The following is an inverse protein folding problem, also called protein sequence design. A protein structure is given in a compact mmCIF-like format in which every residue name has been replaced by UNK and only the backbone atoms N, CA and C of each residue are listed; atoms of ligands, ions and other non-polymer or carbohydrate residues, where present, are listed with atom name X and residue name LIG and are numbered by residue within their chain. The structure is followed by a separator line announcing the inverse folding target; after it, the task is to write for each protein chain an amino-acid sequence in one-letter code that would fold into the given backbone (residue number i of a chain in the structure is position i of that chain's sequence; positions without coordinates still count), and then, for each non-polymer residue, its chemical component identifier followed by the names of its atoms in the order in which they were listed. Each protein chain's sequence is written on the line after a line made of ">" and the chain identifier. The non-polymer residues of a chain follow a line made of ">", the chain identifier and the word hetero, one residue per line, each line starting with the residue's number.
data_IF_894329219528
#
_entry.id   IF_894329219528
#
_cell.length_a   1.000
_cell.length_b   1.000
_cell.length_c   1.000
_cell.angle_alpha   90.00
_cell.angle_beta   90.00
_cell.angle_gamma   90.00
#
_symmetry.space_group_name_H-M   'P 1'
#
loop_
_entity.id
_entity.type
_entity.pdbx_description
1 polymer ?
#
# COMPACT_ATOMS: atom_id res chain seq x y z
N UNK A 1 -2.73 49.91 24.62
CA UNK A 1 -3.93 49.67 25.50
C UNK A 1 -4.01 47.80 24.49
N UNK A 2 -4.13 46.81 24.60
CA UNK A 2 -4.16 45.49 25.52
C UNK A 2 -5.96 45.42 24.72
N UNK A 3 -5.89 44.25 24.27
CA UNK A 3 -5.39 43.15 24.56
C UNK A 3 -6.04 41.87 23.72
N UNK A 4 -5.77 40.89 22.94
CA UNK A 4 -5.54 39.40 22.94
C UNK A 4 -6.39 39.01 23.65
N UNK A 5 -6.84 38.04 22.81
CA UNK A 5 -8.27 36.60 23.12
C UNK A 5 -8.98 36.60 22.65
N UNK A 6 -9.80 35.46 22.08
CA UNK A 6 -9.27 34.05 21.60
C UNK A 6 -10.45 33.18 21.53
N UNK A 7 -10.39 32.42 21.18
CA UNK A 7 -11.59 31.04 20.86
C UNK A 7 -12.38 31.06 19.68
N UNK A 8 -12.26 30.40 18.80
CA UNK A 8 -12.88 28.68 19.17
C UNK A 8 -11.75 27.61 18.10
N UNK A 9 -10.98 26.71 19.11
CA UNK A 9 -10.94 25.25 18.36
C UNK A 9 -12.45 24.67 18.52
N UNK A 10 -12.17 24.36 17.38
CA UNK A 10 -13.46 23.03 17.13
C UNK A 10 -12.90 22.11 15.56
N UNK A 11 -11.80 21.24 15.72
CA UNK A 11 -11.96 19.91 16.06
C UNK A 11 -12.65 19.28 14.54
N UNK A 12 -12.63 19.07 13.70
CA UNK A 12 -13.48 17.71 12.18
C UNK A 12 -11.82 17.47 12.01
N UNK A 13 -11.59 16.13 12.26
CA UNK A 13 -10.08 15.53 11.83
C UNK A 13 -10.60 14.99 10.87
N UNK A 14 -10.22 15.09 9.70
CA UNK A 14 -10.50 13.87 8.60
C UNK A 14 -11.76 14.48 7.74
N UNK A 15 -11.19 15.26 6.60
CA UNK A 15 -11.84 14.93 5.05
C UNK A 15 -11.37 16.35 4.23
N UNK A 16 -11.08 17.59 5.35
CA UNK A 16 -11.03 18.90 4.61
C UNK A 16 -9.67 19.48 3.80
N UNK A 17 -8.77 18.75 3.78
CA UNK A 17 -7.51 18.66 3.28
C UNK A 17 -7.44 19.50 1.84
N UNK A 18 -7.11 20.75 1.90
CA UNK A 18 -7.53 21.61 0.39
C UNK A 18 -6.44 20.77 -0.98
N UNK A 19 -7.64 20.49 -1.91
CA UNK A 19 -7.01 19.72 -3.04
C UNK A 19 -5.84 20.69 -3.67
N UNK A 20 -4.83 20.35 -3.55
CA UNK A 20 -3.48 21.15 -4.47
C UNK A 20 -2.94 20.09 -5.53
N UNK A 21 -3.29 20.35 -6.61
CA UNK A 21 -2.92 19.59 -7.94
C UNK A 21 -1.46 20.31 -8.06
N UNK A 22 -0.60 19.55 -8.34
CA UNK A 22 0.62 19.99 -8.92
C UNK A 22 0.82 19.75 -10.23
N UNK A 23 1.07 21.07 -11.35
CA UNK A 23 0.80 20.47 -12.92
C UNK A 23 2.51 19.72 -12.96
N UNK A 24 2.62 18.62 -13.17
CA UNK A 24 3.78 17.48 -13.73
C UNK A 24 3.64 16.89 -15.09
N UNK A 25 4.90 16.32 -15.44
CA UNK A 25 4.55 15.20 -17.08
C UNK A 25 3.82 14.45 -16.50
N UNK A 26 3.40 13.54 -15.21
CA UNK A 26 3.03 12.89 -15.14
C UNK A 26 1.75 12.97 -14.19
N UNK A 27 0.46 12.15 -14.30
CA UNK A 27 -0.74 12.58 -13.39
C UNK A 27 -0.64 12.79 -12.05
N UNK A 28 -1.04 13.55 -11.55
CA UNK A 28 -1.09 14.46 -9.56
C UNK A 28 -0.87 13.28 -9.00
N UNK A 29 -2.06 12.34 -9.47
CA UNK A 29 -2.16 10.91 -8.21
C UNK A 29 -0.90 10.50 -8.19
N UNK A 30 -0.17 10.11 -9.74
CA UNK A 30 0.92 9.16 -9.33
C UNK A 30 2.16 10.16 -8.77
N UNK A 31 2.21 11.12 -8.77
CA UNK A 31 2.94 11.94 -9.05
C UNK A 31 3.43 12.52 -7.31
N UNK A 32 1.86 12.37 -6.41
CA UNK A 32 2.24 12.12 -4.90
C UNK A 32 2.16 10.98 -4.46
N UNK A 33 2.32 9.89 -5.29
CA UNK A 33 2.09 8.47 -4.41
C UNK A 33 4.06 8.56 -3.98
N UNK A 34 4.32 8.09 -3.67
CA UNK A 34 5.88 7.76 -2.81
C UNK A 34 6.60 6.74 -3.65
N UNK A 35 5.17 5.73 -3.68
CA UNK A 35 6.16 4.42 -4.60
C UNK A 35 5.74 4.68 -6.03
N UNK A 36 5.51 6.12 -6.68
CA UNK A 36 5.17 6.06 -8.01
C UNK A 36 4.06 5.05 -8.62
N UNK A 37 3.36 4.85 -7.90
CA UNK A 37 2.14 3.21 -8.78
C UNK A 37 1.43 4.07 -9.56
N UNK A 38 1.16 3.74 -10.77
CA UNK A 38 0.13 3.97 -11.72
C UNK A 38 -1.13 3.86 -11.65
N UNK A 39 -2.04 5.01 -11.13
CA UNK A 39 -3.02 5.04 -10.54
C UNK A 39 -4.13 4.50 -11.77
N UNK A 40 -4.05 5.45 -12.74
CA UNK A 40 -4.90 5.23 -14.17
C UNK A 40 -5.09 4.24 -14.67
N UNK A 41 -3.88 3.45 -15.16
CA UNK A 41 -3.72 2.40 -15.45
C UNK A 41 -5.17 0.77 -14.46
N UNK A 42 -4.47 1.13 -12.98
CA UNK A 42 -5.38 0.20 -12.46
C UNK A 42 -6.84 0.36 -12.72
N UNK A 43 -7.14 1.83 -11.99
CA UNK A 43 -8.44 2.01 -12.37
C UNK A 43 -9.31 1.74 -13.35
N UNK A 44 -8.79 1.83 -14.73
CA UNK A 44 -9.12 1.42 -15.72
C UNK A 44 -9.66 -0.03 -15.90
N UNK A 45 -8.29 -0.35 -15.60
CA UNK A 45 -8.63 -2.09 -15.30
C UNK A 45 -9.64 -2.61 -14.65
N UNK A 46 -9.86 -2.11 -13.18
CA UNK A 46 -10.93 -2.43 -12.16
C UNK A 46 -11.97 -1.66 -13.09
N UNK A 47 -12.31 -0.71 -13.84
CA UNK A 47 -13.56 -0.29 -14.38
C UNK A 47 -13.92 -1.43 -15.52
N UNK A 48 -12.94 -2.27 -16.42
CA UNK A 48 -13.35 -2.98 -16.97
C UNK A 48 -13.42 -4.49 -16.47
N UNK A 49 -13.31 -5.14 -15.30
CA UNK A 49 -13.92 -5.62 -14.41
C UNK A 49 -12.35 -6.72 -14.59
N UNK A 50 -10.93 -6.04 -14.94
CA UNK A 50 -10.17 -7.22 -15.27
C UNK A 50 -9.22 -6.69 -13.70
N UNK A 51 -9.49 -7.47 -12.68
CA UNK A 51 -9.23 -6.96 -11.22
C UNK A 51 -7.80 -7.98 -10.93
N UNK A 52 -7.69 -9.33 -11.82
CA UNK A 52 -5.93 -9.52 -11.72
C UNK A 52 -5.05 -8.69 -12.67
N UNK A 53 -5.08 -8.00 -13.73
CA UNK A 53 -4.57 -7.26 -14.68
C UNK A 53 -4.42 -6.42 -13.44
N UNK A 54 -4.91 -5.90 -13.33
CA UNK A 54 -5.05 -4.36 -12.28
C UNK A 54 -4.43 -4.60 -10.51
N UNK A 55 -4.59 -5.85 -10.03
CA UNK A 55 -3.39 -6.48 -9.03
C UNK A 55 -1.95 -6.11 -9.77
N UNK A 56 -1.73 -6.56 -10.70
CA UNK A 56 -0.31 -7.14 -11.53
C UNK A 56 0.49 -5.99 -11.37
N UNK A 57 -0.26 -4.49 -12.04
CA UNK A 57 0.14 -2.97 -11.80
C UNK A 57 0.35 -2.56 -11.04
N UNK A 58 -0.66 -3.24 -10.07
CA UNK A 58 -0.30 -2.52 -8.27
C UNK A 58 0.66 -2.85 -7.63
N UNK A 59 1.04 -4.60 -8.20
CA UNK A 59 2.51 -5.01 -7.22
C UNK A 59 3.56 -4.88 -8.65
N UNK A 60 3.53 -4.17 -9.11
CA UNK A 60 4.72 -3.97 -9.71
C UNK A 60 5.86 -3.44 -9.36
N UNK A 61 5.28 -2.26 -9.00
CA UNK A 61 6.06 -1.23 -7.89
C UNK A 61 6.14 -1.50 -6.50
N UNK A 62 4.91 -1.83 -5.80
CA UNK A 62 4.89 -2.19 -4.42
C UNK A 62 4.56 -3.75 -4.19
N UNK A 63 5.37 -4.75 -3.75
CA UNK A 63 5.28 -6.08 -3.26
C UNK A 63 4.34 -6.30 -1.80
N UNK A 64 4.07 -4.96 -0.92
CA UNK A 64 3.35 -4.83 0.38
C UNK A 64 2.27 -4.03 -0.37
N UNK A 65 1.26 -3.98 -1.27
CA UNK A 65 0.53 -3.68 -1.72
C UNK A 65 -1.04 -3.80 -0.78
N UNK A 66 -1.25 -5.16 -0.47
CA UNK A 66 -1.93 -5.19 1.11
C UNK A 66 -2.03 -4.57 1.91
N UNK A 67 -1.03 -4.76 2.84
CA UNK A 67 -0.63 -3.44 4.09
C UNK A 67 -0.81 -2.04 3.17
N UNK A 68 -0.24 -0.96 2.39
CA UNK A 68 -0.22 0.01 1.91
C UNK A 68 -2.03 0.11 1.75
N UNK A 69 -3.11 -1.04 1.09
CA UNK A 69 -4.04 -0.81 1.29
C UNK A 69 -5.21 -0.32 2.38
N UNK A 70 -4.69 -0.27 3.82
CA UNK A 70 -5.19 -0.76 4.74
C UNK A 70 -4.62 0.69 5.36
N UNK A 71 -3.30 1.02 5.56
CA UNK A 71 -2.52 1.65 6.30
C UNK A 71 -2.58 3.61 5.36
N UNK A 72 -2.17 3.48 4.13
CA UNK A 72 -1.88 4.76 3.64
C UNK A 72 -2.86 5.85 3.83
N UNK A 73 -1.92 6.70 4.14
CA UNK A 73 -2.40 8.44 4.16
C UNK A 73 -3.30 8.77 3.26
N UNK A 74 -3.29 8.29 1.41
CA UNK A 74 -3.65 8.55 0.63
C UNK A 74 -3.41 9.87 0.37
N UNK A 75 -2.03 10.31 0.33
CA UNK A 75 -1.81 11.65 -0.31
C UNK A 75 -2.11 11.65 -1.84
N UNK A 76 -2.29 10.37 -2.88
CA UNK A 76 -2.78 10.52 -3.85
C UNK A 76 -4.23 10.64 -4.44
N UNK A 77 -5.15 10.75 -3.27
CA UNK A 77 -6.34 11.25 -3.35
C UNK A 77 -6.34 13.20 -2.76
N UNK A 78 -6.05 13.14 -2.23
CA UNK A 78 -5.60 14.83 -2.05
C UNK A 78 -5.66 15.63 -3.13
N UNK A 79 -4.26 15.27 -4.04
CA UNK A 79 -4.00 15.33 -5.00
C UNK A 79 -4.78 15.24 -7.06
N UNK A 80 -6.09 14.41 -6.31
CA UNK A 80 -6.65 13.97 -7.68
C UNK A 80 -7.84 15.27 -8.47
N UNK A 81 -7.11 15.24 -9.81
CA UNK A 81 -7.69 16.22 -10.46
C UNK A 81 -9.09 16.32 -10.11
N UNK A 82 -10.42 15.58 -9.67
CA UNK A 82 -11.47 15.55 -9.46
C UNK A 82 -11.99 16.47 -8.86
N UNK A 83 -10.97 16.61 -7.46
CA UNK A 83 -11.02 17.61 -6.60
C UNK A 83 -11.57 19.13 -7.11
N UNK A 84 -11.19 19.54 -8.42
CA UNK A 84 -11.72 20.27 -9.08
C UNK A 84 -13.28 20.48 -9.42
N UNK A 85 -13.78 19.50 -9.62
CA UNK A 85 -15.52 19.43 -9.92
C UNK A 85 -16.42 18.72 -8.84
N UNK A 86 -15.72 17.67 -8.16
CA UNK A 86 -16.48 16.90 -7.00
C UNK A 86 -15.78 16.50 -5.90
N UNK A 87 -15.92 15.06 -5.68
CA UNK A 87 -15.23 13.97 -4.97
C UNK A 87 -14.11 13.65 -5.14
N UNK A 88 -12.55 13.76 -4.55
CA UNK A 88 -11.54 12.77 -4.83
C UNK A 88 -12.21 11.15 -5.47
N UNK A 89 -11.53 10.71 -6.24
CA UNK A 89 -11.83 8.95 -5.85
C UNK A 89 -11.41 8.42 -4.72
N UNK A 90 -12.03 7.54 -4.62
CA UNK A 90 -11.59 6.60 -3.50
C UNK A 90 -10.56 5.32 -3.95
N UNK A 91 -9.08 6.28 -4.49
CA UNK A 91 -7.71 5.15 -4.90
C UNK A 91 -7.44 3.85 -3.40
N UNK A 92 -7.14 4.46 -2.38
CA UNK A 92 -7.32 3.35 -1.23
C UNK A 92 -8.55 2.53 -1.06
N UNK A 93 -9.65 2.27 -0.76
CA UNK A 93 -10.32 1.80 -1.26
C UNK A 93 -10.72 0.75 -2.23
N UNK A 94 -10.35 1.42 -3.61
CA UNK A 94 -10.65 0.88 -5.15
C UNK A 94 -9.44 -0.08 -5.08
N UNK A 95 -8.19 0.29 -4.59
CA UNK A 95 -6.75 -0.52 -4.63
C UNK A 95 -7.40 -1.79 -3.69
N UNK A 96 -7.75 -1.72 -2.43
CA UNK A 96 -7.86 -3.04 -1.23
C UNK A 96 -9.09 -3.75 -2.26
N UNK A 97 -10.01 -3.20 -2.79
CA UNK A 97 -11.38 -3.95 -3.56
C UNK A 97 -10.22 -4.96 -5.14
N UNK A 98 -9.28 -4.09 -5.58
CA UNK A 98 -8.31 -5.18 -6.65
C UNK A 98 -8.49 -5.72 -6.07
N UNK A 99 -7.74 -5.89 -4.68
CA UNK A 99 -6.54 -6.95 -4.12
C UNK A 99 -7.43 -8.01 -3.79
N UNK A 100 -8.13 -7.67 -2.84
CA UNK A 100 -9.73 -8.83 -2.75
C UNK A 100 -9.97 -9.54 -3.85
N UNK A 101 -10.49 -9.00 -5.17
CA UNK A 101 -10.82 -9.70 -6.14
C UNK A 101 -9.51 -10.71 -6.53
N UNK A 102 -8.34 -10.01 -7.09
CA UNK A 102 -7.55 -10.52 -8.17
C UNK A 102 -6.93 -11.60 -6.87
N UNK A 103 -6.76 -11.68 -5.49
CA UNK A 103 -5.61 -12.73 -4.97
C UNK A 103 -5.69 -14.09 -5.05
N UNK A 104 -7.26 -14.56 -5.35
CA UNK A 104 -7.22 -15.96 -5.61
C UNK A 104 -6.79 -16.38 -7.47
N UNK A 105 -7.09 -15.48 -8.36
CA UNK A 105 -6.56 -15.67 -9.58
C UNK A 105 -4.77 -15.62 -9.53
N UNK A 106 -4.71 -14.72 -8.70
CA UNK A 106 -2.84 -14.53 -8.76
C UNK A 106 -2.61 -15.58 -8.07
N UNK A 107 -2.66 -16.25 -6.89
CA UNK A 107 -2.26 -17.13 -6.13
C UNK A 107 -2.37 -18.69 -7.14
N UNK A 108 -3.15 -18.70 -8.13
CA UNK A 108 -3.00 -19.99 -9.10
C UNK A 108 -2.01 -19.28 -10.05
N UNK A 109 -1.54 -18.49 -10.15
CA UNK A 109 -0.44 -18.53 -11.07
C UNK A 109 1.01 -17.57 -10.81
N UNK A 110 1.07 -18.63 -9.19
CA UNK A 110 2.70 -18.20 -8.61
C UNK A 110 3.19 -19.68 -9.27
N UNK A 111 4.25 -18.53 -10.29
CA UNK A 111 5.01 -19.95 -10.82
C UNK A 111 6.59 -19.84 -9.33
N UNK A 112 7.04 -20.80 -9.20
CA UNK A 112 8.49 -20.87 -8.57
C UNK A 112 9.43 -19.77 -9.21
N UNK A 113 9.95 -19.09 -9.04
CA UNK A 113 11.34 -18.46 -9.66
C UNK A 113 12.63 -19.48 -9.70
N UNK A 114 12.27 -19.14 -10.31
CA UNK A 114 14.25 -20.36 -10.97
C UNK A 114 15.34 -19.64 -10.59
N UNK A 115 15.71 -20.47 -9.83
CA UNK A 115 17.36 -19.99 -9.20
C UNK A 115 18.53 -19.90 -9.57
N UNK A 116 18.36 -18.29 -9.56
CA UNK A 116 19.46 -18.11 -11.18
C UNK A 116 20.88 -18.11 -10.48
N UNK A 117 21.26 -17.85 -9.21
CA UNK A 117 22.52 -17.79 -9.09
C UNK A 117 22.77 -18.43 -7.44
N UNK A 118 23.93 -19.38 -7.55
CA UNK A 118 24.77 -20.25 -6.42
C UNK A 118 25.05 -18.78 -5.10
N UNK A 119 24.99 -17.94 -5.14
CA UNK A 119 25.47 -16.55 -4.51
C UNK A 119 24.24 -16.92 -3.19
N UNK A 120 24.48 -17.13 -2.00
CA UNK A 120 23.11 -16.52 -0.84
C UNK A 120 23.45 -15.49 -0.39
N UNK A 121 22.17 -14.89 -0.29
CA UNK A 121 21.88 -13.67 0.41
C UNK A 121 20.42 -13.21 1.89
N UNK A 122 21.09 -12.82 2.89
CA UNK A 122 20.63 -12.66 4.15
C UNK A 122 20.09 -11.45 4.46
N UNK A 123 18.96 -11.64 4.52
CA UNK A 123 17.87 -10.23 4.87
C UNK A 123 17.69 -10.27 6.26
N UNK A 124 18.49 -9.13 7.13
CA UNK A 124 18.05 -9.22 8.64
C UNK A 124 17.08 -7.93 9.30
N UNK A 125 15.65 -8.65 9.22
CA UNK A 125 14.47 -8.19 10.05
C UNK A 125 13.48 -8.38 8.51
N UNK A 126 12.13 -8.42 9.55
CA UNK A 126 11.21 -8.83 8.73
C UNK A 126 10.16 -7.64 8.18
N UNK A 127 10.46 -6.43 8.69
CA UNK A 127 9.60 -4.41 8.62
C UNK A 127 9.70 -4.77 6.62
N UNK A 128 8.72 -3.45 6.28
CA UNK A 128 8.12 -3.78 4.93
C UNK A 128 9.00 -3.16 3.98
N UNK A 129 10.68 -2.72 4.33
CA UNK A 129 11.94 -2.51 3.91
C UNK A 129 12.60 -3.64 4.16
N UNK A 130 12.75 -4.63 4.56
CA UNK A 130 13.54 -6.04 4.65
C UNK A 130 12.26 -6.89 3.22
N UNK A 131 11.13 -6.81 3.51
CA UNK A 131 9.85 -7.54 2.61
C UNK A 131 10.07 -7.04 1.32
N UNK A 132 10.67 -5.87 1.06
CA UNK A 132 10.82 -5.24 -0.41
C UNK A 132 11.86 -5.43 -1.13
N UNK A 133 13.29 -5.40 -0.29
CA UNK A 133 14.65 -5.88 -0.32
C UNK A 133 14.50 -7.34 -0.88
N UNK A 134 13.66 -8.65 -0.36
CA UNK A 134 14.00 -9.52 -0.34
C UNK A 134 12.73 -9.51 -1.90
N UNK A 135 11.90 -9.02 -2.00
CA UNK A 135 10.72 -9.28 -3.41
C UNK A 135 12.02 -9.18 -4.41
N UNK A 136 12.77 -8.19 -4.24
CA UNK A 136 13.49 -6.87 -5.54
C UNK A 136 14.15 -8.14 -5.98
N UNK A 137 15.08 -8.85 -4.49
CA UNK A 137 16.04 -9.91 -4.74
C UNK A 137 15.85 -11.36 -5.54
N UNK A 138 14.35 -11.81 -4.98
CA UNK A 138 13.95 -12.83 -5.31
C UNK A 138 13.65 -13.17 -7.08
N UNK A 139 13.52 -12.64 -7.40
CA UNK A 139 13.31 -12.00 -9.12
C UNK A 139 15.01 -12.58 -9.08
N UNK A 140 16.17 -12.09 -8.95
CA UNK A 140 17.53 -12.34 -9.50
C UNK A 140 18.45 -13.37 -8.59
N UNK A 141 17.96 -14.05 -7.35
CA UNK A 141 18.76 -14.74 -6.78
C UNK A 141 18.12 -15.97 -5.84
N UNK A 142 18.57 -17.10 -5.37
CA UNK A 142 18.12 -17.90 -4.42
C UNK A 142 18.54 -17.53 -3.07
N UNK A 143 17.35 -17.64 -2.19
CA UNK A 143 17.21 -16.70 -0.71
C UNK A 143 16.91 -17.36 0.29
N UNK A 144 17.82 -17.08 1.19
CA UNK A 144 17.31 -17.57 2.71
C UNK A 144 17.05 -16.64 3.67
N UNK A 145 15.85 -16.22 4.33
CA UNK A 145 15.14 -15.15 5.42
C UNK A 145 16.09 -15.84 6.86
N UNK A 146 16.50 -15.11 7.23
CA UNK A 146 17.10 -15.68 8.54
C UNK A 146 17.15 -14.43 9.71
N UNK A 147 15.53 -14.59 9.98
CA UNK A 147 14.85 -14.43 10.92
C UNK A 147 15.95 -14.61 12.23
N UNK A 148 16.15 -13.64 13.33
CA UNK A 148 17.00 -13.57 14.77
C UNK A 148 15.15 -14.57 15.12
N UNK A 149 15.23 -15.11 15.67
CA UNK A 149 14.55 -16.04 16.85
C UNK A 149 15.11 -15.17 18.52
N UNK A 150 14.78 -14.26 18.14
CA UNK A 150 14.66 -13.68 19.68
C UNK A 150 13.97 -15.04 20.33
N UNK A 151 14.01 -15.61 21.25
CA UNK A 151 12.97 -16.68 22.23
C UNK A 151 11.79 -16.05 22.83
N UNK A 152 11.99 -14.43 22.55
CA UNK A 152 10.75 -13.59 23.77
C UNK A 152 9.40 -13.38 22.77
N UNK A 153 9.49 -13.55 21.16
CA UNK A 153 8.70 -13.17 20.39
C UNK A 153 7.05 -13.30 20.78
N UNK A 154 6.70 -14.56 21.56
CA UNK A 154 5.77 -14.89 22.09
C UNK A 154 4.95 -13.75 23.22
N UNK A 155 6.19 -13.31 24.05
CA UNK A 155 5.85 -12.25 24.98
C UNK A 155 5.30 -10.93 24.99
N UNK A 156 5.51 -10.39 23.43
CA UNK A 156 5.53 -8.95 22.92
C UNK A 156 3.87 -8.62 21.86
N UNK A 157 4.02 -10.10 21.17
CA UNK A 157 2.55 -9.87 20.52
C UNK A 157 1.67 -9.94 20.89
N UNK A 158 1.36 -10.66 22.41
CA UNK A 158 -0.41 -10.60 23.39
C UNK A 158 -0.50 -8.93 23.76
N UNK A 159 0.06 -7.85 24.12
CA UNK A 159 -0.17 -7.10 24.79
C UNK A 159 -0.43 -5.89 24.39
N UNK A 160 -0.68 -5.52 22.67
CA UNK A 160 -1.26 -4.68 22.16
C UNK A 160 -2.08 -4.43 21.35
N UNK A 161 -2.82 -5.34 20.94
CA UNK A 161 -3.56 -5.63 19.92
C UNK A 161 -4.74 -6.41 20.31
N UNK A 162 -6.61 -5.82 20.74
CA UNK A 162 -7.18 -6.54 20.80
C UNK A 162 -8.03 -7.51 19.39
N UNK A 163 -7.95 -8.75 19.24
CA UNK A 163 -8.08 -9.49 18.91
C UNK A 163 -9.61 -9.44 17.79
N UNK A 164 -10.10 -8.18 17.66
CA UNK A 164 -11.49 -8.90 17.62
C UNK A 164 -11.96 -7.83 15.79
N UNK A 165 -11.08 -7.88 15.18
CA UNK A 165 -11.39 -7.13 13.65
C UNK A 165 -11.26 -8.13 12.38
N UNK A 166 -11.10 -9.44 12.26
CA UNK A 166 -11.14 -10.09 11.52
C UNK A 166 -12.14 -11.52 12.17
N UNK A 167 -13.14 -11.60 11.16
CA UNK A 167 -13.80 -13.01 11.29
C UNK A 167 -13.29 -13.42 10.16
N UNK A 168 -12.84 -15.09 10.77
CA UNK A 168 -12.60 -16.22 9.71
C UNK A 168 -13.84 -16.52 8.82
N UNK A 169 -14.06 -16.50 7.68
CA UNK A 169 -14.63 -16.95 7.09
C UNK A 169 -14.11 -18.30 6.64
N UNK A 170 -15.62 -19.38 6.51
CA UNK A 170 -15.06 -20.86 6.51
C UNK A 170 -14.22 -21.53 5.84
#
# INVERSE_FOLDING_TARGET
>A
MSEAQASTKNSKQGVDAPCTPKMSHYPPCRDACPVKTDVQSYLWLIGQGKYAEALDVIRSVNPIASVCSLICHHPCEQACRRCEVDQPVSIRHLKRFALEQGTEHRRSLRKAIPKTQGKSIGIIGSGPAGLTSADDLALVVTMSQYTRRTPTWAACSHRQYPHTVYPETP
#
